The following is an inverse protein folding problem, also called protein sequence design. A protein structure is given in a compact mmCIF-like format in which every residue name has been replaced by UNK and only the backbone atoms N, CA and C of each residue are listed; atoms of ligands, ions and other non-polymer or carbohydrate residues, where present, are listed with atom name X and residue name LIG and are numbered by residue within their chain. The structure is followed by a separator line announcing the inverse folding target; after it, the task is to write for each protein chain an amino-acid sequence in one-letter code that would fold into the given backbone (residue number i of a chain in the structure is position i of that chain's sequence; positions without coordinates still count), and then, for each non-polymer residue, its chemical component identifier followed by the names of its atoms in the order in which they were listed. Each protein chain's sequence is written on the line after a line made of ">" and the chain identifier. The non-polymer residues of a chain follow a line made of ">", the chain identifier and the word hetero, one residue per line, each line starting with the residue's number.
data_IF_009590241392
#
_entry.id   IF_009590241392
#
_cell.length_a   1.000
_cell.length_b   1.000
_cell.length_c   1.000
_cell.angle_alpha   90.00
_cell.angle_beta   90.00
_cell.angle_gamma   90.00
#
_symmetry.space_group_name_H-M   'P 1'
#
loop_
_entity.id
_entity.type
_entity.pdbx_description
1 polymer ?
#
# COMPACT_ATOMS: atom_id res chain seq x y z
N UNK A 1 15.49 -3.03 -8.36
CA UNK A 1 14.13 -2.74 -8.42
C UNK A 1 13.17 -3.67 -8.67
N UNK A 2 12.08 -4.11 -8.08
CA UNK A 2 11.19 -4.51 -8.33
C UNK A 2 9.69 -3.88 -8.13
N UNK A 3 9.04 -4.09 -8.95
CA UNK A 3 7.64 -3.54 -9.20
C UNK A 3 6.47 -4.40 -9.00
N UNK A 4 5.66 -4.56 -8.24
CA UNK A 4 4.63 -5.74 -8.17
C UNK A 4 3.08 -5.00 -8.36
N UNK A 5 2.02 -5.22 -9.01
CA UNK A 5 0.66 -4.68 -8.75
C UNK A 5 -0.14 -5.58 -7.74
N UNK A 6 -1.15 -5.52 -6.86
CA UNK A 6 -1.65 -6.35 -5.81
C UNK A 6 -3.05 -6.05 -6.23
N UNK A 7 -4.26 -6.22 -5.67
CA UNK A 7 -5.45 -5.70 -5.09
C UNK A 7 -6.21 -6.04 -3.62
N UNK A 8 -6.81 -5.32 -3.08
CA UNK A 8 -6.98 -5.01 -1.80
C UNK A 8 -8.51 -5.28 -1.68
N UNK A 9 -9.61 -6.29 -1.52
CA UNK A 9 -10.77 -6.33 -0.92
C UNK A 9 -11.24 -5.42 0.32
N UNK A 10 -11.95 -5.30 0.36
CA UNK A 10 -12.50 -4.21 1.12
C UNK A 10 -14.17 -4.39 1.09
N UNK A 11 -14.44 -4.78 2.96
CA UNK A 11 -15.70 -4.82 3.21
C UNK A 11 -16.73 -3.38 3.37
N UNK A 12 -17.12 -2.55 1.84
CA UNK A 12 -17.40 -1.49 1.54
C UNK A 12 -18.60 -1.54 0.70
N UNK A 13 -19.53 -1.05 0.43
CA UNK A 13 -20.84 -0.95 -0.28
C UNK A 13 -20.78 -0.27 -1.77
N UNK A 14 -19.80 0.52 -1.78
CA UNK A 14 -19.66 1.12 -3.02
C UNK A 14 -18.33 1.07 -3.51
N UNK A 15 -17.10 0.76 -2.40
CA UNK A 15 -15.83 0.35 -2.66
C UNK A 15 -15.06 -0.69 -2.11
N UNK A 16 -15.74 -1.69 -3.38
CA UNK A 16 -15.32 -3.18 -2.92
C UNK A 16 -14.05 -3.82 -3.08
N UNK A 17 -13.12 -3.14 -3.91
CA UNK A 17 -11.52 -3.47 -3.76
C UNK A 17 -10.70 -1.94 -4.33
N UNK A 18 -9.31 -1.99 -3.89
CA UNK A 18 -8.19 -1.18 -4.12
C UNK A 18 -7.38 -1.67 -4.79
N UNK A 19 -6.79 -0.77 -6.30
CA UNK A 19 -5.30 -1.22 -6.62
C UNK A 19 -4.64 -0.84 -6.03
N UNK A 20 -3.25 -1.56 -5.79
CA UNK A 20 -1.81 -1.20 -4.90
C UNK A 20 -1.28 -1.19 -6.00
N UNK A 21 -0.08 -0.72 -6.12
CA UNK A 21 1.40 -0.56 -7.18
C UNK A 21 2.14 -0.54 -6.31
N UNK A 22 2.72 -1.60 -5.60
CA UNK A 22 4.13 -1.20 -4.86
C UNK A 22 5.75 -1.76 -5.64
N UNK A 23 6.78 -0.82 -5.03
CA UNK A 23 8.01 -0.61 -5.86
C UNK A 23 8.63 -0.50 -4.76
N UNK A 24 9.66 -1.69 -4.46
CA UNK A 24 10.75 -1.93 -3.76
C UNK A 24 12.27 -1.74 -4.04
N UNK A 25 12.69 -0.76 -3.61
CA UNK A 25 14.59 -0.69 -3.73
C UNK A 25 14.85 -0.96 -2.53
N UNK A 26 16.31 -0.99 -2.64
CA UNK A 26 17.44 -0.69 -1.16
C UNK A 26 16.71 -0.05 -0.05
N UNK A 27 16.29 -0.79 1.01
CA UNK A 27 16.13 0.27 2.01
C UNK A 27 14.50 0.81 1.94
N UNK A 28 13.85 0.48 0.57
CA UNK A 28 12.53 1.75 0.65
C UNK A 28 11.72 1.07 -0.12
N UNK A 29 10.73 1.37 0.20
CA UNK A 29 9.19 1.15 -0.22
C UNK A 29 8.47 1.82 -0.57
N UNK A 30 7.72 2.10 -1.74
CA UNK A 30 6.65 3.11 -2.14
C UNK A 30 5.30 2.15 -2.40
N UNK A 31 4.32 2.74 -2.01
CA UNK A 31 2.91 2.08 -1.82
C UNK A 31 2.36 3.52 -3.00
N UNK A 32 1.74 3.25 -3.78
CA UNK A 32 0.49 3.68 -4.31
C UNK A 32 -0.55 2.80 -3.95
N UNK A 33 -1.57 3.55 -3.87
CA UNK A 33 -3.16 2.81 -3.45
C UNK A 33 -4.07 3.32 -3.82
N UNK A 34 -4.91 3.11 -4.39
CA UNK A 34 -6.25 3.72 -5.08
C UNK A 34 -7.34 2.98 -5.96
N UNK A 35 -8.16 3.55 -6.16
CA UNK A 35 -9.73 2.95 -6.81
C UNK A 35 -9.06 2.18 -8.02
N UNK A 36 -9.98 1.20 -8.39
CA UNK A 36 -9.98 0.29 -9.48
C UNK A 36 -11.40 0.36 -9.68
N UNK A 37 -11.04 -0.15 -11.34
CA UNK A 37 -12.55 -0.01 -12.08
C UNK A 37 -13.44 -1.32 -11.63
N UNK A 38 -14.81 -0.46 -11.37
CA UNK A 38 -15.87 -1.72 -11.04
C UNK A 38 -15.74 -2.74 -12.15
N UNK A 39 -15.69 -2.94 -13.09
CA UNK A 39 -15.43 -4.11 -13.84
C UNK A 39 -14.25 -5.11 -13.44
N UNK A 40 -13.37 -4.62 -12.80
CA UNK A 40 -12.21 -5.39 -12.39
C UNK A 40 -12.31 -5.92 -11.16
N UNK A 41 -13.35 -4.77 -10.28
CA UNK A 41 -14.08 -5.44 -8.41
C UNK A 41 -14.43 -6.72 -8.58
N UNK A 42 -15.50 -6.31 -9.69
CA UNK A 42 -16.23 -7.49 -10.04
C UNK A 42 -15.64 -9.08 -10.55
N UNK A 43 -14.73 -8.92 -11.44
CA UNK A 43 -13.90 -10.04 -11.67
C UNK A 43 -13.00 -10.78 -10.43
N UNK A 44 -12.22 -10.16 -9.80
CA UNK A 44 -11.73 -10.67 -8.62
C UNK A 44 -12.34 -11.17 -7.83
N UNK A 45 -13.60 -10.68 -7.18
CA UNK A 45 -14.68 -11.21 -6.61
C UNK A 45 -15.29 -12.60 -6.74
N UNK A 46 -15.46 -12.71 -8.30
CA UNK A 46 -15.91 -13.84 -8.97
C UNK A 46 -14.91 -14.94 -9.12
N UNK A 47 -13.63 -14.65 -9.19
CA UNK A 47 -12.51 -15.67 -9.23
C UNK A 47 -12.69 -16.20 -7.70
N UNK A 48 -12.13 -15.17 -6.40
CA UNK A 48 -12.00 -15.32 -5.24
C UNK A 48 -13.45 -16.59 -4.31
N UNK A 49 -14.58 -16.86 -4.91
CA UNK A 49 -15.21 -17.99 -4.66
C UNK A 49 -15.68 -17.58 -2.84
N UNK A 50 -16.62 -16.75 -2.72
CA UNK A 50 -17.74 -16.67 -1.51
C UNK A 50 -17.58 -15.73 -0.77
N UNK A 51 -18.25 -14.90 -0.43
CA UNK A 51 -17.89 -13.71 0.89
C UNK A 51 -17.84 -14.68 2.20
N UNK A 52 -16.72 -14.24 3.02
CA UNK A 52 -16.60 -15.25 4.15
C UNK A 52 -17.77 -14.17 5.10
N UNK A 53 -18.86 -15.55 5.47
CA UNK A 53 -19.66 -15.20 6.79
C UNK A 53 -19.37 -13.78 7.74
N UNK A 54 -19.30 -13.16 8.23
CA UNK A 54 -18.81 -12.30 9.60
C UNK A 54 -18.06 -12.31 10.64
N UNK A 55 -17.82 -11.42 10.87
CA UNK A 55 -16.95 -11.18 12.36
C UNK A 55 -15.14 -11.63 12.26
N UNK A 56 -14.50 -12.08 11.28
CA UNK A 56 -12.97 -11.87 11.39
C UNK A 56 -12.78 -10.42 10.33
N UNK A 57 -12.00 -9.58 10.89
CA UNK A 57 -11.44 -8.49 10.44
C UNK A 57 -10.20 -9.19 9.72
N UNK A 58 -9.49 -10.65 10.16
CA UNK A 58 -8.26 -11.29 9.35
C UNK A 58 -9.13 -12.25 8.13
N UNK A 59 -10.05 -12.41 8.26
CA UNK A 59 -10.44 -13.37 7.25
C UNK A 59 -11.30 -12.51 5.73
N UNK A 60 -11.30 -11.06 6.23
CA UNK A 60 -11.78 -9.99 5.37
C UNK A 60 -11.16 -9.99 4.48
N UNK A 61 -9.47 -9.75 4.87
CA UNK A 61 -8.05 -9.25 4.61
C UNK A 61 -7.84 -10.63 3.76
N UNK A 62 -8.21 -11.83 4.14
CA UNK A 62 -7.75 -13.09 3.42
C UNK A 62 -8.04 -13.28 2.28
N UNK A 63 -8.53 -12.64 1.37
CA UNK A 63 -8.31 -12.41 -0.26
C UNK A 63 -7.60 -11.43 -0.81
N UNK A 64 -5.70 -12.01 -1.18
CA UNK A 64 -5.01 -12.16 -2.20
C UNK A 64 -4.81 -10.26 -1.49
N UNK A 65 -3.56 -10.48 -1.07
CA UNK A 65 -2.53 -9.04 -1.98
C UNK A 65 -1.96 -10.30 -3.28
N UNK A 66 -3.15 -10.89 -3.97
CA UNK A 66 -2.17 -11.63 -4.93
C UNK A 66 -2.03 -10.80 -5.98
N UNK A 67 -0.61 -11.30 -6.18
CA UNK A 67 0.13 -10.37 -7.45
C UNK A 67 -1.33 -10.14 -8.61
N UNK A 68 -1.77 -9.19 -8.74
CA UNK A 68 -2.88 -8.77 -9.95
C UNK A 68 -2.04 -9.58 -11.34
N UNK A 69 -3.36 -10.06 -11.87
CA UNK A 69 -2.35 -10.67 -13.70
C UNK A 69 -1.52 -9.79 -13.92
N UNK A 70 -0.52 -9.91 -15.16
CA UNK A 70 0.14 -9.26 -15.85
C UNK A 70 -0.68 -8.54 -16.48
N UNK A 71 -1.91 -8.82 -17.43
CA UNK A 71 -3.08 -9.14 -18.44
C UNK A 71 -3.79 -7.66 -18.25
N UNK A 72 -3.71 -7.68 -16.69
CA UNK A 72 -4.64 -6.41 -16.42
C UNK A 72 -4.67 -5.01 -15.85
N UNK A 73 -3.10 -4.85 -15.53
CA UNK A 73 -2.03 -3.73 -15.41
C UNK A 73 -1.85 -3.12 -16.70
N UNK A 74 -2.44 -3.67 -17.72
CA UNK A 74 -2.08 -3.04 -19.12
C UNK A 74 -3.66 -2.91 -19.94
N UNK A 75 -4.75 -3.52 -19.29
CA UNK A 75 -5.88 -3.80 -20.35
C UNK A 75 -7.22 -2.58 -19.59
N UNK A 76 -7.21 -2.45 -18.27
CA UNK A 76 -7.68 -1.64 -17.24
C UNK A 76 -7.40 -0.20 -16.99
N UNK A 77 -5.77 0.16 -16.95
CA UNK A 77 -5.34 0.78 -16.22
C UNK A 77 -5.92 0.54 -14.94
N UNK A 78 -4.75 0.91 -13.82
CA UNK A 78 -4.74 1.43 -12.53
C UNK A 78 -5.44 3.00 -12.86
N UNK A 79 -6.66 3.24 -12.84
CA UNK A 79 -6.77 5.35 -13.22
C UNK A 79 -6.69 5.33 -11.95
N UNK A 80 -5.39 6.19 -11.63
CA UNK A 80 -4.80 6.73 -10.42
C UNK A 80 -3.99 8.44 -11.04
N UNK A 81 -4.51 9.48 -10.16
CA UNK A 81 -3.69 10.29 -9.99
C UNK A 81 -2.54 10.27 -9.58
N UNK A 82 -1.47 10.74 -9.84
CA UNK A 82 -0.71 10.66 -8.56
C UNK A 82 -0.99 11.97 -7.54
N UNK A 83 -1.04 10.99 -6.41
CA UNK A 83 -2.38 11.24 -5.60
C UNK A 83 -2.54 12.62 -4.69
N UNK A 84 -3.79 12.71 -4.36
CA UNK A 84 -4.17 13.98 -3.47
C UNK A 84 -3.42 13.57 -1.95
N UNK A 85 -3.32 12.83 -1.42
CA UNK A 85 -2.75 12.54 -0.14
C UNK A 85 -1.01 11.82 -0.03
N UNK A 86 0.23 12.20 0.14
CA UNK A 86 1.32 11.41 0.40
C UNK A 86 2.15 11.80 1.34
N UNK A 87 2.64 10.86 1.43
CA UNK A 87 3.55 10.99 2.95
C UNK A 87 4.39 10.34 2.63
N UNK A 88 6.11 10.29 3.34
CA UNK A 88 6.91 9.27 3.59
C UNK A 88 7.20 9.21 5.03
N UNK A 89 7.74 8.26 5.51
CA UNK A 89 7.95 7.96 7.19
C UNK A 89 9.04 7.10 6.83
N UNK A 90 10.06 7.57 7.84
CA UNK A 90 11.40 6.70 7.80
C UNK A 90 11.78 6.45 9.23
N UNK A 91 12.53 4.60 9.48
CA UNK A 91 12.52 4.43 10.55
C UNK A 91 14.06 4.71 10.99
N UNK A 92 14.46 5.46 12.12
CA UNK A 92 15.60 5.81 12.80
C UNK A 92 15.87 4.74 13.47
N UNK A 93 17.20 3.93 13.94
CA UNK A 93 17.52 3.14 14.51
C UNK A 93 17.52 3.46 15.35
N UNK A 94 16.55 2.71 16.38
CA UNK A 94 16.20 3.08 18.48
C UNK A 94 15.33 4.17 18.21
N UNK A 95 14.72 4.97 17.52
CA UNK A 95 13.67 5.61 17.33
C UNK A 95 12.23 5.24 16.74
N UNK A 96 11.23 5.92 17.48
CA UNK A 96 10.12 5.99 16.76
C UNK A 96 10.30 6.24 15.30
N UNK A 97 9.54 5.64 14.42
CA UNK A 97 9.38 5.81 12.78
C UNK A 97 8.70 7.30 13.16
N UNK A 98 9.49 8.54 12.54
CA UNK A 98 9.02 9.84 11.66
C UNK A 98 8.47 9.65 10.90
N UNK A 99 8.00 10.83 10.27
CA UNK A 99 7.24 11.02 8.77
C UNK A 99 7.27 12.39 8.44
N UNK A 100 6.91 12.93 7.64
CA UNK A 100 6.78 14.19 6.51
C UNK A 100 5.29 13.86 5.83
N UNK A 101 4.41 14.51 5.53
CA UNK A 101 3.39 15.07 4.58
C UNK A 101 5.10 15.59 3.21
N UNK A 102 4.16 15.07 1.96
CA UNK A 102 4.83 15.60 0.65
C UNK A 102 3.86 16.64 0.04
N UNK A 103 2.69 15.61 -0.02
CA UNK A 103 1.56 16.61 -0.76
C UNK A 103 0.39 16.65 0.50
N UNK A 104 0.09 17.83 0.89
CA UNK A 104 -1.01 17.49 1.68
C UNK A 104 -2.21 17.85 1.11
N UNK A 105 -3.06 16.99 1.39
CA UNK A 105 -4.68 17.01 1.08
C UNK A 105 -5.23 17.45 2.45
N UNK A 106 -6.67 18.08 2.08
CA UNK A 106 -7.56 17.81 3.48
C UNK A 106 -7.87 16.49 4.41
N UNK A 107 -7.25 15.75 3.82
CA UNK A 107 -7.02 13.88 4.52
C UNK A 107 -5.81 13.59 4.63
N UNK A 108 -5.30 13.56 5.72
CA UNK A 108 -3.77 13.53 6.19
C UNK A 108 -3.57 11.73 7.12
N UNK A 109 -4.01 11.16 5.67
CA UNK A 109 -4.22 9.59 6.42
C UNK A 109 -2.86 8.77 6.15
N UNK A 110 -2.06 9.30 4.91
CA UNK A 110 -1.00 8.51 4.53
C UNK A 110 0.42 8.59 5.71
N UNK A 111 0.17 9.73 6.10
CA UNK A 111 1.51 9.91 7.24
C UNK A 111 1.41 8.88 8.74
N UNK A 112 -0.25 8.78 9.04
CA UNK A 112 0.20 7.66 9.67
C UNK A 112 -0.06 6.47 9.12
N UNK A 113 -0.57 6.19 8.20
CA UNK A 113 -0.32 4.42 7.76
C UNK A 113 1.33 4.58 7.23
N UNK A 114 2.06 5.30 6.79
CA UNK A 114 3.31 5.10 5.95
C UNK A 114 3.93 5.08 8.16
N UNK A 115 3.78 5.40 8.64
CA UNK A 115 4.60 5.67 9.78
C UNK A 115 4.44 4.05 10.77
N UNK A 116 3.01 3.51 10.47
CA UNK A 116 3.36 2.36 11.12
C UNK A 116 3.58 1.33 10.16
N UNK A 117 3.59 1.88 8.90
CA UNK A 117 4.32 0.09 7.86
C UNK A 117 5.96 0.54 8.00
N UNK A 118 6.24 1.66 8.32
CA UNK A 118 7.56 1.80 8.33
C UNK A 118 8.64 1.31 9.87
N UNK A 119 7.52 1.29 10.50
CA UNK A 119 7.77 0.77 12.00
C UNK A 119 7.72 -0.53 12.40
N UNK A 120 6.60 -1.33 11.85
CA UNK A 120 6.16 -2.31 11.61
C UNK A 120 6.70 -3.74 10.54
N UNK A 121 7.64 -2.96 9.34
CA UNK A 121 8.06 -3.59 8.51
C UNK A 121 9.79 -3.49 8.42
N UNK A 122 10.07 -2.29 9.54
CA UNK A 122 11.59 -2.39 9.51
C UNK A 122 12.09 -1.84 8.48
N UNK A 123 11.53 -1.41 7.66
CA UNK A 123 12.02 -0.87 6.03
C UNK A 123 12.36 0.68 6.36
N UNK A 124 14.02 1.18 5.98
CA UNK A 124 14.17 2.61 6.95
C UNK A 124 13.68 3.80 6.13
N UNK A 125 12.90 3.54 4.86
CA UNK A 125 11.83 4.28 4.29
C UNK A 125 10.90 3.88 3.45
N UNK A 126 9.42 4.42 4.37
CA UNK A 126 8.09 3.70 3.38
C UNK A 126 7.73 5.05 3.05
N UNK A 127 7.24 5.09 1.44
CA UNK A 127 6.37 5.97 0.91
C UNK A 127 5.22 5.03 0.73
N UNK A 128 3.84 5.92 1.17
CA UNK A 128 2.80 5.87 1.00
C UNK A 128 2.08 6.73 0.06
N UNK A 129 1.09 6.82 -1.19
CA UNK A 129 0.42 7.56 -1.80
C UNK A 129 -0.81 7.32 -1.62
N UNK A 130 -1.47 7.67 -1.09
CA UNK A 130 -3.08 7.33 -1.32
C UNK A 130 -4.78 8.41 -2.36
N UNK A 131 -4.93 7.58 -3.55
CA UNK A 131 -5.87 8.14 -3.85
C UNK A 131 -7.55 7.17 -3.88
N UNK A 132 -7.89 7.47 -2.98
CA UNK A 132 -8.78 6.86 -2.53
C UNK A 132 -10.43 8.12 -2.55
N UNK A 133 -11.70 7.33 -3.22
CA UNK A 133 -12.67 8.04 -3.48
C UNK A 133 -12.91 8.90 -2.21
N UNK A 134 -13.84 10.07 -2.10
CA UNK A 134 -14.54 10.82 -1.34
C UNK A 134 -14.99 10.35 -0.26
N UNK A 135 -15.67 8.89 -0.43
CA UNK A 135 -16.81 8.01 0.77
C UNK A 135 -15.68 8.04 1.65
N UNK A 136 -14.16 8.08 1.86
CA UNK A 136 -12.90 7.63 2.75
C UNK A 136 -12.43 8.93 3.44
N UNK A 137 -12.62 10.20 2.52
CA UNK A 137 -12.12 11.72 2.94
C UNK A 137 -13.47 11.67 4.22
N UNK A 138 -12.94 11.42 5.45
CA UNK A 138 -13.34 11.38 6.83
C UNK A 138 -14.37 13.02 6.50
N UNK A 139 -15.71 13.10 7.21
CA UNK A 139 -16.95 14.13 6.92
C UNK A 139 -15.98 15.53 7.20
N UNK A 140 -16.27 16.22 6.12
CA UNK A 140 -16.47 17.63 6.24
C UNK A 140 -17.17 18.02 7.67
N UNK A 141 -16.85 18.75 8.34
CA UNK A 141 -17.39 19.33 8.94
C UNK A 141 -17.52 18.45 10.94
N UNK A 142 -16.35 17.78 11.07
CA UNK A 142 -16.38 17.41 12.56
C UNK A 142 -17.12 16.57 13.07
N UNK A 143 -17.88 15.99 11.88
CA UNK A 143 -18.78 14.59 12.45
C UNK A 143 -18.17 13.30 12.56
N UNK A 144 -17.97 12.11 13.19
CA UNK A 144 -17.22 10.55 13.47
C UNK A 144 -17.67 10.24 12.14
N UNK A 145 -16.38 9.94 11.28
CA UNK A 145 -16.61 8.88 10.43
C UNK A 145 -18.04 7.49 10.64
N UNK A 146 -18.42 6.98 9.58
CA UNK A 146 -19.34 6.23 10.07
C UNK A 146 -18.72 4.19 10.13
N UNK A 147 -19.20 3.90 10.84
CA UNK A 147 -18.65 2.38 11.60
C UNK A 147 -18.16 1.33 9.84
N UNK A 148 -18.74 1.86 9.08
CA UNK A 148 -17.99 0.89 7.76
C UNK A 148 -17.05 1.40 7.21
N UNK A 149 -16.97 2.83 7.07
CA UNK A 149 -16.21 3.73 6.23
C UNK A 149 -14.86 3.23 7.48
N UNK A 150 -14.76 3.14 8.84
CA UNK A 150 -13.75 2.91 9.52
C UNK A 150 -13.63 1.11 9.22
N UNK A 151 -14.38 0.74 9.12
CA UNK A 151 -13.52 -1.04 9.31
C UNK A 151 -13.10 -1.24 7.70
N UNK A 152 -13.76 0.01 6.63
CA UNK A 152 -13.04 -0.71 5.37
C UNK A 152 -11.64 0.30 5.27
N UNK A 153 -11.28 1.22 6.18
CA UNK A 153 -9.64 1.82 6.11
C UNK A 153 -9.18 1.23 6.80
N UNK A 154 -9.38 0.28 7.69
CA UNK A 154 -9.13 -0.37 8.67
C UNK A 154 -8.63 -1.83 7.97
N UNK A 155 -9.12 -2.38 6.76
CA UNK A 155 -8.97 -3.27 5.86
C UNK A 155 -7.91 -2.83 4.74
N UNK A 156 -8.55 -1.84 4.43
CA UNK A 156 -7.40 -1.26 3.65
C UNK A 156 -5.78 -1.36 3.90
N UNK A 157 -5.82 -0.57 5.40
CA UNK A 157 -4.16 -0.69 6.09
C UNK A 157 -3.62 -1.92 6.29
N UNK A 158 -4.61 -3.46 6.98
CA UNK A 158 -3.94 -4.53 6.91
C UNK A 158 -3.53 -5.15 5.34
N UNK A 159 -4.55 -4.32 4.14
CA UNK A 159 -3.96 -5.13 2.83
C UNK A 159 -2.55 -4.55 2.61
N UNK A 160 -2.50 -3.10 2.97
CA UNK A 160 -1.05 -2.82 2.57
C UNK A 160 0.12 -2.86 3.03
N UNK A 161 -0.30 -3.45 4.66
CA UNK A 161 0.68 -4.26 5.68
C UNK A 161 0.94 -5.21 4.78
N UNK A 162 0.27 -6.51 4.49
CA UNK A 162 0.49 -7.24 3.77
C UNK A 162 1.41 -7.43 2.22
N UNK A 163 0.83 -6.12 1.99
CA UNK A 163 1.50 -5.57 0.57
C UNK A 163 3.42 -5.73 0.76
N UNK A 164 3.14 -4.65 1.73
CA UNK A 164 4.64 -4.52 2.62
C UNK A 164 5.53 -5.56 2.92
N UNK A 165 4.44 -6.55 3.44
CA UNK A 165 5.10 -7.64 4.06
C UNK A 165 5.92 -8.81 3.07
N UNK A 166 5.11 -8.73 1.80
CA UNK A 166 5.21 -9.59 0.32
C UNK A 166 6.49 -9.02 -0.08
N UNK A 167 7.05 -7.36 -0.27
CA UNK A 167 7.68 -6.92 -1.28
C UNK A 167 8.84 -6.38 0.15
N UNK A 168 8.95 -7.05 1.01
CA UNK A 168 9.98 -6.55 2.16
C UNK A 168 11.01 -7.58 1.69
N UNK A 169 11.22 -8.72 1.43
CA UNK A 169 12.62 -9.30 0.72
C UNK A 169 13.09 -8.47 -0.29
N UNK A 170 12.22 -7.78 -0.99
CA UNK A 170 13.11 -6.98 -2.26
C UNK A 170 13.52 -5.39 -1.80
N UNK A 171 13.01 -5.11 -0.61
CA UNK A 171 14.14 -3.54 -0.23
C UNK A 171 15.09 -4.21 1.15
N UNK A 172 15.96 -5.40 0.76
CA UNK A 172 16.93 -6.00 1.66
C UNK A 172 17.65 -6.93 0.19
N UNK A 173 16.88 -6.70 -0.66
CA UNK A 173 18.00 -7.46 -1.79
C UNK A 173 19.06 -6.18 -2.04
N UNK A 174 20.22 -6.14 -1.91
CA UNK A 174 21.17 -5.66 -2.37
C UNK A 174 21.86 -6.17 -3.64
N UNK A 175 21.44 -5.76 -4.83
CA UNK A 175 22.70 -5.94 -5.46
C UNK A 175 24.05 -5.90 -5.48
N UNK A 176 24.49 -7.47 -5.19
CA UNK A 176 25.89 -7.34 -4.87
C UNK A 176 26.49 -7.29 -6.14
N UNK A 177 26.82 -5.95 -6.27
CA UNK A 177 28.19 -5.51 -7.12
C UNK A 177 29.43 -6.07 -6.92
N UNK A 178 30.34 -7.10 -7.81
CA UNK A 178 31.64 -7.06 -7.51
C UNK A 178 32.57 -5.87 -6.97
N UNK A 179 32.91 -5.81 -5.68
CA UNK A 179 33.76 -4.82 -5.50
C UNK A 179 34.54 -4.79 -6.34
N UNK A 180 35.13 -3.82 -7.34
CA UNK A 180 36.44 -4.06 -7.79
C UNK A 180 37.36 -3.96 -6.80
N UNK A 181 38.58 -4.99 -7.12
CA UNK A 181 39.59 -5.36 -6.69
C UNK A 181 40.66 -3.99 -6.05
N UNK A 182 41.03 -3.64 -4.69
CA UNK A 182 41.77 -2.56 -4.93
C UNK A 182 42.82 -2.53 -5.89
N UNK A 183 43.50 -1.83 -6.49
CA UNK A 183 44.43 -1.74 -7.37
C UNK A 183 45.96 -1.09 -6.63
N UNK A 184 46.06 -2.19 -6.52
CA UNK A 184 47.91 -2.34 -6.03
C UNK A 184 48.62 -1.50 -6.64
N UNK A 185 48.62 0.29 -6.32
CA UNK A 185 49.65 0.90 -6.85
C UNK A 185 51.10 0.91 -6.01
N UNK A 186 51.95 0.12 -6.60
CA UNK A 186 53.55 -0.22 -6.19
C UNK A 186 53.95 1.28 -6.81
N UNK A 187 54.52 2.16 -5.95
CA UNK A 187 55.50 2.76 -6.59
C UNK A 187 56.95 2.38 -6.39
#
# INVERSE_FOLDING_TARGET
>A
MTSRAYVIQIPHAHTRALGVQAVAMKDTLLLWCGSVPASYAASVLDESGTPAKDDDLSATATYAADRAPSSLTARHGIEGRLADDWSVAMKIPGSASTGTTLYPSTHTMSLGIAQRLSAKLGVAQVYVSLDLPDSFAAPSHGMPMPPEDARALQAMELGLRRVGEAMHPYTQASSEAPRPSSIDVRT
#
